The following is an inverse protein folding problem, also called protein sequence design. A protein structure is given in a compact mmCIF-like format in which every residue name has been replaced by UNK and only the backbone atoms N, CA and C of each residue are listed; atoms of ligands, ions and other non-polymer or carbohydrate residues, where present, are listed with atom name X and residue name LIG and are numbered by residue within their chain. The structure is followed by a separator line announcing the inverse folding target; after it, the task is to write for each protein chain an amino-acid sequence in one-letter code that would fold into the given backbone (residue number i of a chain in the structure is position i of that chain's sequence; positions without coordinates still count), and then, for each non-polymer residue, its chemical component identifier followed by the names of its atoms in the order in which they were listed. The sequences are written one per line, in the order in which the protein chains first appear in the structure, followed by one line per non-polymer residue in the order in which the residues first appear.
data_IF_382229382050
#
_entry.id   IF_382229382050
#
_cell.length_a   1.000
_cell.length_b   1.000
_cell.length_c   1.000
_cell.angle_alpha   90.00
_cell.angle_beta   90.00
_cell.angle_gamma   90.00
#
_symmetry.space_group_name_H-M   'P 1'
#
loop_
_entity.id
_entity.type
_entity.pdbx_description
1 polymer ?
#
# COMPACT_ATOMS: atom_id res chain seq x y z
N UNK A 1 -45.45 -51.08 11.35
CA UNK A 1 -44.34 -50.60 10.68
C UNK A 1 -44.52 -50.00 9.65
N UNK A 2 -43.65 -48.59 9.90
CA UNK A 2 -43.16 -47.37 9.20
C UNK A 2 -42.01 -46.95 9.56
N UNK A 3 -40.72 -47.09 8.93
CA UNK A 3 -39.46 -46.18 9.17
C UNK A 3 -39.76 -44.96 8.34
N UNK A 4 -39.83 -43.92 8.82
CA UNK A 4 -39.41 -42.76 7.63
C UNK A 4 -37.71 -42.89 7.12
N UNK A 5 -37.69 -42.55 6.25
CA UNK A 5 -35.96 -42.52 6.44
C UNK A 5 -35.77 -40.92 6.37
N UNK A 6 -34.20 -40.73 6.96
CA UNK A 6 -33.66 -39.69 7.22
C UNK A 6 -33.16 -38.51 5.97
N UNK A 7 -33.95 -37.55 6.05
CA UNK A 7 -33.65 -36.35 4.62
C UNK A 7 -32.31 -35.80 4.52
N UNK A 8 -31.52 -36.73 3.97
CA UNK A 8 -30.14 -35.95 3.83
C UNK A 8 -30.23 -34.56 3.55
N UNK A 9 -29.88 -33.29 4.53
CA UNK A 9 -29.60 -31.97 4.06
C UNK A 9 -27.84 -32.41 3.12
N UNK A 10 -28.54 -32.19 1.71
CA UNK A 10 -27.39 -31.74 0.68
C UNK A 10 -27.23 -30.19 1.21
N UNK A 11 -25.83 -30.20 1.91
CA UNK A 11 -25.01 -28.97 1.86
C UNK A 11 -24.90 -28.35 0.84
N UNK A 12 -25.56 -27.45 0.58
CA UNK A 12 -25.22 -26.42 -0.83
C UNK A 12 -23.99 -25.04 -0.29
N UNK A 13 -22.70 -26.00 -0.27
CA UNK A 13 -21.55 -24.97 -0.91
C UNK A 13 -21.75 -23.99 -1.41
N UNK A 14 -21.53 -22.71 -0.72
CA UNK A 14 -22.01 -21.51 -1.11
C UNK A 14 -20.50 -21.72 -2.02
N UNK A 15 -20.21 -21.06 -3.17
CA UNK A 15 -19.24 -20.38 -3.94
C UNK A 15 -19.18 -18.90 -3.90
N UNK A 16 -18.21 -18.43 -3.55
CA UNK A 16 -17.73 -17.16 -2.88
C UNK A 16 -17.27 -16.72 -4.47
N UNK A 17 -18.25 -16.01 -5.11
CA UNK A 17 -18.02 -15.19 -6.20
C UNK A 17 -17.30 -14.19 -5.48
N UNK A 18 -15.98 -14.02 -6.03
CA UNK A 18 -15.06 -13.23 -5.46
C UNK A 18 -15.72 -11.46 -6.36
N UNK A 19 -16.54 -10.74 -5.74
CA UNK A 19 -16.92 -9.17 -6.03
C UNK A 19 -16.45 -8.87 -6.90
N UNK A 20 -16.55 -8.31 -8.15
CA UNK A 20 -15.97 -7.63 -9.24
C UNK A 20 -15.98 -6.67 -8.86
N UNK A 21 -15.18 -5.53 -8.07
CA UNK A 21 -14.89 -4.42 -7.74
C UNK A 21 -15.58 -3.40 -9.00
N UNK A 22 -16.46 -2.54 -9.14
CA UNK A 22 -17.07 -1.36 -9.74
C UNK A 22 -15.64 -1.09 -10.98
N UNK A 23 -15.79 -1.06 -11.94
CA UNK A 23 -14.78 0.13 -12.76
C UNK A 23 -13.88 0.61 -12.09
N UNK A 24 -12.60 0.99 -11.79
CA UNK A 24 -12.34 2.16 -11.03
C UNK A 24 -10.87 2.58 -11.64
N UNK A 25 -10.35 3.56 -12.34
CA UNK A 25 -9.60 4.50 -13.03
C UNK A 25 -9.34 5.47 -13.10
N UNK A 26 -8.24 5.74 -11.94
CA UNK A 26 -7.71 6.74 -11.05
C UNK A 26 -7.23 7.46 -12.23
N UNK A 27 -7.00 8.66 -12.40
CA UNK A 27 -5.87 9.58 -12.89
C UNK A 27 -4.71 9.93 -12.21
N UNK A 28 -5.25 10.40 -11.09
CA UNK A 28 -4.77 11.19 -9.71
C UNK A 28 -4.80 10.49 -8.40
N UNK A 29 -4.22 10.96 -7.37
CA UNK A 29 -4.96 10.81 -5.51
C UNK A 29 -5.88 11.53 -5.94
N UNK A 30 -6.32 12.73 -6.18
CA UNK A 30 -7.45 13.32 -6.30
C UNK A 30 -8.87 12.39 -6.32
N UNK A 31 -8.76 11.21 -7.49
CA UNK A 31 -9.80 10.60 -7.77
C UNK A 31 -9.90 9.66 -6.41
N UNK A 32 -8.81 9.08 -5.56
CA UNK A 32 -8.91 8.37 -4.24
C UNK A 32 -9.76 9.07 -3.47
N UNK A 33 -8.88 10.15 -3.48
CA UNK A 33 -10.01 11.28 -2.50
C UNK A 33 -11.09 11.49 -2.82
N UNK A 34 -11.83 11.57 -4.03
CA UNK A 34 -13.07 11.60 -4.00
C UNK A 34 -13.75 10.02 -4.14
N UNK A 35 -13.50 9.22 -3.94
CA UNK A 35 -14.28 7.79 -2.47
C UNK A 35 -14.37 7.94 -1.63
N UNK A 36 -13.46 8.91 -0.65
CA UNK A 36 -13.80 9.25 0.42
C UNK A 36 -15.40 8.88 1.45
N UNK A 37 -16.35 9.45 0.79
CA UNK A 37 -17.86 9.23 1.15
C UNK A 37 -17.98 7.56 0.66
N UNK A 38 -17.61 6.62 -0.05
CA UNK A 38 -17.64 5.49 -0.54
C UNK A 38 -16.37 4.56 0.61
N UNK A 39 -15.50 5.55 1.15
CA UNK A 39 -15.03 4.37 2.13
C UNK A 39 -15.30 4.38 3.83
N UNK A 40 -15.38 5.70 3.99
CA UNK A 40 -15.48 5.97 5.19
C UNK A 40 -17.04 6.52 5.35
N UNK A 41 -17.71 5.30 5.45
CA UNK A 41 -19.33 5.11 5.73
C UNK A 41 -19.59 5.74 7.25
N UNK A 42 -18.79 5.65 8.03
CA UNK A 42 -19.83 6.11 9.33
C UNK A 42 -18.49 7.25 9.53
N UNK A 43 -18.90 7.80 10.78
CA UNK A 43 -17.54 9.08 11.03
C UNK A 43 -16.62 8.67 11.77
N UNK A 44 -15.21 9.67 11.83
CA UNK A 44 -14.19 9.30 12.62
C UNK A 44 -13.51 8.37 11.69
N UNK A 45 -12.51 9.15 10.85
CA UNK A 45 -11.23 8.86 10.20
C UNK A 45 -9.96 8.34 10.59
N UNK A 46 -9.85 8.81 12.06
CA UNK A 46 -8.62 8.39 12.67
C UNK A 46 -8.11 6.90 12.89
N UNK A 47 -7.09 6.91 12.60
CA UNK A 47 -6.80 5.24 12.67
C UNK A 47 -7.49 4.20 11.53
N UNK A 48 -8.11 4.81 10.93
CA UNK A 48 -8.60 4.51 9.64
C UNK A 48 -7.93 3.84 8.59
N UNK A 49 -6.25 4.29 8.13
CA UNK A 49 -6.17 4.18 7.34
C UNK A 49 -6.19 3.01 6.25
N UNK A 50 -6.34 1.64 7.33
CA UNK A 50 -6.54 0.36 6.72
C UNK A 50 -7.94 0.17 5.43
N UNK A 51 -9.08 1.27 5.26
CA UNK A 51 -9.88 1.29 4.62
C UNK A 51 -9.47 2.29 3.34
N UNK A 52 -8.24 2.94 3.15
CA UNK A 52 -7.72 3.33 2.08
C UNK A 52 -7.34 2.02 1.57
N UNK A 53 -6.13 1.65 2.25
CA UNK A 53 -5.45 0.20 1.95
C UNK A 53 -6.36 -0.72 1.23
N UNK A 54 -7.58 -0.90 2.03
CA UNK A 54 -8.77 -2.08 1.48
C UNK A 54 -9.32 -1.90 0.36
N UNK A 55 -9.82 -0.24 -0.02
CA UNK A 55 -10.27 -0.13 -1.02
C UNK A 55 -9.13 0.16 -2.46
N UNK A 56 -7.79 0.28 -1.97
CA UNK A 56 -6.65 0.31 -3.34
C UNK A 56 -6.72 -1.33 -3.56
N UNK A 57 -6.61 -1.99 -2.82
CA UNK A 57 -6.33 -3.77 -2.63
C UNK A 57 -7.43 -4.36 -3.43
N UNK A 58 -8.53 -3.75 -2.92
CA UNK A 58 -9.50 -4.61 -3.95
C UNK A 58 -9.75 -3.87 -5.11
N UNK A 59 -9.28 -3.07 -5.90
CA UNK A 59 -9.18 -2.85 -7.24
C UNK A 59 -8.16 -2.71 -7.77
N UNK A 60 -6.83 -3.49 -7.23
CA UNK A 60 -5.49 -3.62 -7.42
C UNK A 60 -5.72 -4.59 -9.17
N UNK A 61 -6.27 -5.37 -9.24
CA UNK A 61 -6.84 -6.24 -10.59
C UNK A 61 -6.78 -4.99 -11.70
N UNK A 62 -7.21 -3.67 -11.86
CA UNK A 62 -7.50 -2.56 -12.56
C UNK A 62 -6.60 -1.95 -12.70
N UNK A 63 -5.51 -1.95 -11.96
CA UNK A 63 -4.22 -0.82 -11.80
C UNK A 63 -2.70 -1.23 -12.16
N UNK A 64 -2.41 -0.31 -13.06
CA UNK A 64 -0.80 -0.34 -13.48
C UNK A 64 -0.38 -0.46 -12.05
N UNK A 65 0.67 -0.96 -11.77
CA UNK A 65 2.06 -1.41 -10.76
C UNK A 65 2.17 0.57 -10.30
N UNK A 66 2.30 1.34 -11.30
CA UNK A 66 3.31 2.45 -10.90
C UNK A 66 1.74 2.97 -10.81
N UNK A 67 0.66 2.82 -10.89
CA UNK A 67 -0.37 3.34 -10.56
C UNK A 67 -1.10 3.06 -8.96
N UNK A 68 -1.05 1.71 -8.59
CA UNK A 68 -1.00 1.03 -7.26
C UNK A 68 -0.30 2.22 -6.53
N UNK A 69 1.22 2.13 -6.62
CA UNK A 69 2.00 2.88 -5.87
C UNK A 69 1.86 4.33 -5.47
N UNK A 70 1.29 5.43 -6.55
CA UNK A 70 0.82 6.42 -6.90
C UNK A 70 -0.65 6.48 -5.80
N UNK A 71 -1.57 5.40 -5.75
CA UNK A 71 -2.84 5.70 -4.71
C UNK A 71 -2.05 5.49 -3.24
N UNK A 72 -1.39 4.65 -2.97
CA UNK A 72 -0.73 4.83 -1.53
C UNK A 72 0.03 5.93 -0.81
N UNK A 73 0.57 6.79 -2.12
CA UNK A 73 0.75 8.36 -1.56
C UNK A 73 -0.05 9.22 -0.70
N UNK A 74 -1.43 8.81 -1.31
CA UNK A 74 -2.38 10.01 -0.83
C UNK A 74 -2.93 9.93 0.06
N UNK A 75 -2.66 9.23 1.57
CA UNK A 75 -2.86 9.12 2.66
C UNK A 75 -1.88 9.27 3.61
N UNK A 76 -2.28 9.35 4.81
CA UNK A 76 -1.24 9.25 6.01
C UNK A 76 -1.72 7.57 6.52
N UNK A 77 -0.59 7.02 6.88
CA UNK A 77 -0.65 5.63 7.29
C UNK A 77 -1.23 5.35 8.51
N UNK A 78 -1.21 6.40 9.59
CA UNK A 78 -1.53 6.18 10.58
C UNK A 78 -2.72 7.02 10.97
N UNK A 79 -2.70 8.51 10.74
CA UNK A 79 -4.38 8.97 11.26
C UNK A 79 -5.43 9.17 9.39
N UNK A 80 -5.24 8.09 8.66
CA UNK A 80 -6.02 8.26 7.63
C UNK A 80 -6.64 9.26 7.31
N UNK A 81 -5.76 10.94 7.38
CA UNK A 81 -6.06 11.47 6.32
C UNK A 81 -5.70 11.85 4.94
N UNK A 82 -6.18 12.48 3.89
CA UNK A 82 -6.27 12.96 2.77
C UNK A 82 -4.64 13.54 2.76
N UNK A 83 -3.42 12.86 1.74
CA UNK A 83 -2.50 13.68 1.68
C UNK A 83 -2.37 14.28 -0.07
N UNK A 84 -1.51 15.27 0.25
CA UNK A 84 -1.03 16.04 -1.41
C UNK A 84 0.29 15.26 -1.25
N UNK A 85 0.38 14.34 -2.12
CA UNK A 85 2.14 13.75 -2.66
C UNK A 85 2.61 15.23 -3.15
N UNK A 86 3.27 15.60 -2.29
CA UNK A 86 4.93 16.86 -2.29
C UNK A 86 6.36 16.05 -1.41
N UNK A 87 7.50 16.87 -2.01
CA UNK A 87 8.51 16.94 -0.98
C UNK A 87 8.19 17.60 0.70
N UNK A 88 7.02 18.06 0.67
CA UNK A 88 6.98 18.51 2.04
C UNK A 88 6.11 17.28 2.63
N UNK A 89 5.21 16.77 2.34
CA UNK A 89 4.18 15.97 3.09
C UNK A 89 5.54 14.12 2.57
N UNK A 90 6.58 14.11 2.02
CA UNK A 90 7.30 12.69 1.57
C UNK A 90 8.34 12.96 2.99
N UNK A 91 8.62 11.55 3.39
CA UNK A 91 9.40 11.10 4.43
C UNK A 91 9.51 10.19 3.88
N UNK A 92 11.31 10.02 4.01
CA UNK A 92 12.04 8.57 3.92
C UNK A 92 12.11 7.69 5.46
N UNK A 93 11.37 7.02 5.38
CA UNK A 93 11.46 6.23 6.72
C UNK A 93 12.18 4.97 6.44
N UNK A 94 13.02 4.44 7.66
CA UNK A 94 13.50 2.84 7.37
C UNK A 94 12.70 1.99 9.19
N UNK A 95 11.95 1.26 8.39
CA UNK A 95 11.06 0.65 9.19
C UNK A 95 10.98 -1.28 9.27
N UNK A 96 11.20 -1.85 10.37
CA UNK A 96 11.21 -3.18 10.49
C UNK A 96 10.03 -4.29 10.28
N UNK A 97 10.40 -4.85 9.14
CA UNK A 97 9.43 -6.18 8.52
C UNK A 97 8.80 -7.21 9.83
N UNK A 98 7.63 -7.28 9.53
CA UNK A 98 6.84 -8.42 10.42
C UNK A 98 7.81 -9.24 10.50
N UNK A 99 8.22 -10.20 9.41
CA UNK A 99 8.34 -11.10 9.06
C UNK A 99 9.84 -11.50 9.94
N UNK A 100 10.61 -10.77 10.47
CA UNK A 100 11.80 -10.56 11.17
C UNK A 100 13.07 -10.21 10.45
N UNK A 101 12.66 -10.39 8.51
CA UNK A 101 13.70 -10.07 7.73
C UNK A 101 14.39 -8.69 7.84
N UNK A 102 14.92 -8.30 8.79
CA UNK A 102 15.46 -6.77 8.85
C UNK A 102 14.73 -5.91 8.69
N UNK A 103 15.64 -4.99 8.53
CA UNK A 103 14.92 -3.18 8.13
C UNK A 103 14.66 -2.82 6.64
N UNK A 104 13.74 -2.12 6.14
CA UNK A 104 13.48 -2.09 5.03
C UNK A 104 13.25 -0.27 4.61
N UNK A 105 13.75 0.44 3.95
CA UNK A 105 13.85 1.54 3.32
C UNK A 105 13.01 2.27 2.38
N UNK A 106 11.95 2.85 2.15
CA UNK A 106 11.12 4.18 1.37
C UNK A 106 10.87 5.09 1.93
N UNK A 107 9.77 5.24 0.92
CA UNK A 107 8.97 6.77 0.89
C UNK A 107 7.70 6.64 1.47
N UNK A 108 7.26 7.15 2.65
CA UNK A 108 5.37 7.33 2.75
C UNK A 108 5.18 8.85 3.18
N UNK A 109 3.83 9.38 3.05
CA UNK A 109 3.54 10.45 3.23
C UNK A 109 2.49 10.92 4.21
N UNK A 110 2.76 11.59 5.22
CA UNK A 110 2.70 12.24 6.17
C UNK A 110 1.75 13.72 6.06
N UNK A 111 0.38 13.56 7.14
CA UNK A 111 -0.13 15.08 7.30
C UNK A 111 0.24 16.09 8.36
N UNK A 112 1.09 15.42 9.36
CA UNK A 112 1.40 15.31 10.82
C UNK A 112 2.72 15.58 11.38
N UNK A 113 3.61 15.47 11.84
CA UNK A 113 5.03 15.19 12.35
C UNK A 113 4.56 14.12 13.53
N UNK A 114 3.39 14.60 14.31
CA UNK A 114 3.07 13.33 14.99
C UNK A 114 2.74 12.11 14.71
N UNK A 115 2.12 11.50 13.30
CA UNK A 115 2.08 10.51 12.73
C UNK A 115 3.61 9.97 11.69
N UNK A 116 4.42 10.82 11.94
CA UNK A 116 5.78 10.16 11.39
C UNK A 116 6.73 10.07 12.71
N UNK A 117 6.41 9.92 13.58
CA UNK A 117 6.62 9.14 15.04
C UNK A 117 6.29 8.12 15.24
N UNK A 118 4.73 8.38 15.52
CA UNK A 118 3.81 7.02 15.82
C UNK A 118 4.45 5.57 14.44
N UNK A 119 4.72 5.85 13.62
CA UNK A 119 5.20 4.94 12.17
C UNK A 119 6.58 4.59 12.67
N UNK A 120 7.60 4.99 13.11
CA UNK A 120 8.67 4.93 13.86
C UNK A 120 8.47 4.18 14.91
N UNK A 121 7.79 4.11 15.73
CA UNK A 121 7.29 3.02 17.00
C UNK A 121 7.01 2.32 16.88
N UNK A 122 5.55 2.41 16.05
CA UNK A 122 4.95 1.32 15.90
C UNK A 122 4.59 0.46 14.61
N UNK A 123 4.65 0.84 13.19
CA UNK A 123 4.67 0.54 12.20
C UNK A 123 5.39 -0.67 11.60
N UNK A 124 4.92 -1.48 11.10
CA UNK A 124 5.83 -2.16 10.19
C UNK A 124 5.59 -2.72 9.52
N UNK A 125 6.47 -3.30 8.52
CA UNK A 125 6.62 -3.56 6.94
C UNK A 125 5.91 -5.33 6.61
N UNK A 126 4.92 -5.31 6.06
CA UNK A 126 4.55 -7.14 5.55
C UNK A 126 4.63 -6.82 4.15
N UNK A 127 4.12 -7.96 3.59
CA UNK A 127 4.39 -8.15 2.54
C UNK A 127 3.05 -9.50 1.88
N UNK A 128 2.39 -8.04 0.71
CA UNK A 128 1.39 -8.90 0.24
C UNK A 128 1.73 -9.29 -0.97
N UNK A 129 1.08 -10.45 -1.90
CA UNK A 129 0.67 -10.98 -2.91
C UNK A 129 -0.44 -10.37 -3.77
N UNK A 130 -0.25 -9.22 -4.87
CA UNK A 130 -1.41 -8.49 -5.21
C UNK A 130 -1.80 -8.51 -6.59
N UNK A 131 -3.07 -8.92 -7.08
CA UNK A 131 -2.44 -9.19 -8.76
C UNK A 131 -3.54 -7.96 -9.63
N UNK A 132 -2.23 -7.31 -10.49
CA UNK A 132 -2.29 -6.18 -10.97
C UNK A 132 -3.36 -6.68 -12.51
N UNK A 133 -3.86 -5.57 -13.55
CA UNK A 133 -3.94 -5.20 -14.69
C UNK A 133 -2.72 -6.25 -15.57
N UNK A 134 -1.58 -6.54 -15.36
CA UNK A 134 -0.73 -6.77 -16.49
C UNK A 134 -0.11 -8.13 -15.49
N UNK A 135 -0.78 -8.95 -14.71
CA UNK A 135 -0.15 -10.38 -14.08
C UNK A 135 -0.18 -10.23 -12.54
N UNK A 136 0.60 -11.33 -11.52
CA UNK A 136 1.00 -11.19 -10.09
C UNK A 136 1.91 -10.17 -9.82
N UNK A 137 1.68 -9.36 -8.84
CA UNK A 137 2.82 -8.67 -8.45
C UNK A 137 3.34 -9.16 -7.03
N UNK A 138 4.45 -8.62 -6.24
CA UNK A 138 4.67 -8.77 -4.78
C UNK A 138 4.85 -8.05 -4.38
N UNK A 139 4.11 -6.93 -3.62
CA UNK A 139 3.95 -6.00 -2.82
C UNK A 139 4.25 -5.57 -1.43
N UNK A 140 4.97 -4.86 -1.05
CA UNK A 140 5.00 -5.11 0.51
C UNK A 140 3.85 -3.88 0.36
N UNK A 141 2.78 -4.65 2.32
CA UNK A 141 1.49 -3.73 2.68
C UNK A 141 1.74 -2.72 3.11
N UNK A 142 2.93 -2.12 4.04
CA UNK A 142 3.09 -0.72 4.01
C UNK A 142 3.26 -0.36 3.03
N UNK A 143 2.98 1.26 2.90
CA UNK A 143 2.83 2.24 2.19
C UNK A 143 4.11 2.88 1.84
N UNK A 144 5.02 2.11 1.73
CA UNK A 144 6.39 2.66 1.54
C UNK A 144 6.75 2.58 0.35
N UNK A 145 6.63 3.01 -0.64
CA UNK A 145 6.78 3.10 -1.62
C UNK A 145 8.42 2.72 -1.90
N UNK A 146 8.86 1.66 -1.96
CA UNK A 146 10.12 1.27 -2.23
C UNK A 146 9.84 1.79 -3.62
N UNK A 147 10.56 2.88 -3.63
CA UNK A 147 11.07 3.93 -4.92
C UNK A 147 11.83 3.37 -5.66
N UNK A 148 11.17 2.83 -6.61
CA UNK A 148 12.02 1.55 -7.56
C UNK A 148 13.48 1.96 -7.51
N UNK A 149 14.34 1.03 -7.30
CA UNK A 149 15.51 1.34 -7.70
C UNK A 149 15.83 0.47 -9.25
N UNK A 150 15.82 1.54 -9.99
CA UNK A 150 15.95 1.33 -10.92
C UNK A 150 17.05 2.31 -11.45
N UNK A 151 17.81 0.77 -11.00
CA UNK A 151 18.72 0.80 -11.66
C UNK A 151 19.14 1.95 -13.24
N UNK A 152 19.83 2.97 -13.19
CA UNK A 152 20.38 3.39 -14.07
C UNK A 152 21.70 3.03 -14.21
N UNK A 153 21.90 1.75 -14.84
CA UNK A 153 22.76 1.46 -15.48
C UNK A 153 23.16 1.93 -16.44
N UNK A 154 23.82 2.99 -16.88
CA UNK A 154 24.81 3.33 -17.82
C UNK A 154 24.97 4.53 -18.10
N UNK A 155 26.22 5.22 -16.89
CA UNK A 155 26.98 6.07 -17.89
C UNK A 155 28.56 5.75 -16.91
N UNK A 156 29.35 4.68 -17.87
CA UNK A 156 30.88 4.34 -16.49
C UNK A 156 31.64 6.01 -17.62
N UNK A 157 31.90 6.58 -17.01
CA UNK A 157 32.85 8.06 -17.05
C UNK A 157 33.74 8.01 -16.25
N UNK A 158 35.07 6.97 -16.84
CA UNK A 158 35.86 7.26 -16.23
C UNK A 158 36.45 8.74 -16.59
N UNK A 159 37.42 9.37 -15.40
CA UNK A 159 38.63 10.41 -15.17
C UNK A 159 38.34 11.56 -14.19
N UNK A 160 38.79 11.08 -13.25
CA UNK A 160 40.23 11.00 -12.97
C UNK A 160 40.60 11.40 -11.84
N UNK A 161 41.60 10.99 -10.96
CA UNK A 161 41.77 11.02 -9.43
C UNK A 161 41.85 12.48 -8.78
N UNK A 162 41.77 12.29 -7.07
CA UNK A 162 41.88 13.96 -6.77
C UNK A 162 41.98 13.26 -5.21
N UNK A 163 42.56 12.86 -4.50
CA UNK A 163 43.08 12.24 -3.12
C UNK A 163 42.81 13.77 -2.41
N UNK A 164 42.01 13.37 -1.45
CA UNK A 164 42.13 14.37 0.40
C UNK A 164 41.42 13.97 1.07
N UNK A 165 42.02 13.37 2.56
CA UNK A 165 41.55 14.02 4.10
C UNK A 165 40.10 14.10 4.96
N UNK A 166 40.04 12.82 5.69
CA UNK A 166 39.89 12.85 6.87
C UNK A 166 40.32 14.11 7.91
N UNK A 167 39.53 15.11 8.46
CA UNK A 167 39.62 15.35 9.42
C UNK A 167 38.89 15.99 10.54
N UNK A 168 38.54 15.91 11.79
CA UNK A 168 37.78 16.94 12.93
C UNK A 168 36.03 17.18 12.91
#
# INVERSE_FOLDING_TARGET
MSRRPPIAMLSLASIAVAGVSPPWRPATVRDLHSEYGNIFKHGNRNAASHLWVSFILQRASQLAPSKLEEMFTGFCAVSGSPTRPSDYTRYRLTLPRVDGGGLVSGFMYYCCWPCVCDTQDFIRVDTANVTLAGGEARLLSSPLSAAASRSSASRRSTLGGGERRQAN
#
